data_IF_137403881563
#
_entry.id   IF_137403881563
#
_cell.length_a   1.000
_cell.length_b   1.000
_cell.length_c   1.000
_cell.angle_alpha   90.00
_cell.angle_beta   90.00
_cell.angle_gamma   90.00
#
_symmetry.space_group_name_H-M   'P 1'
#
loop_
_entity.id
_entity.type
_entity.pdbx_description
1 polymer ?
#
# COMPACT_ATOMS: atom_id res chain seq x y z
N UNK A 1 -1.26 -21.68 8.50
CA UNK A 1 -0.74 -21.42 7.43
C UNK A 1 -1.33 -20.70 5.76
N UNK A 2 -2.17 -21.33 5.34
CA UNK A 2 -3.10 -21.02 4.22
C UNK A 2 -3.74 -19.87 4.35
N UNK A 3 -4.93 -20.10 5.32
CA UNK A 3 -5.66 -19.03 5.91
C UNK A 3 -5.12 -17.78 6.05
N UNK A 4 -3.98 -17.89 6.85
CA UNK A 4 -2.96 -16.76 7.55
C UNK A 4 -2.17 -16.00 6.28
N UNK A 5 -2.05 -16.64 5.17
CA UNK A 5 -1.49 -16.40 3.93
C UNK A 5 -2.72 -15.59 3.18
N UNK A 6 -4.36 -16.29 3.20
CA UNK A 6 -5.04 -15.57 2.18
C UNK A 6 -5.53 -14.25 3.10
N UNK A 7 -5.11 -13.64 4.57
CA UNK A 7 -5.62 -13.03 4.90
C UNK A 7 -4.86 -11.92 4.68
N UNK A 8 -3.41 -12.60 4.92
CA UNK A 8 -2.34 -11.43 4.53
C UNK A 8 -2.17 -10.95 2.83
N UNK A 9 -2.53 -11.75 1.98
CA UNK A 9 -2.74 -11.17 0.80
C UNK A 9 -4.01 -10.31 0.15
N UNK A 10 -4.92 -10.43 1.08
CA UNK A 10 -6.00 -9.68 1.09
C UNK A 10 -5.36 -7.54 1.57
N UNK A 11 -4.82 -8.41 2.29
CA UNK A 11 -4.17 -6.82 2.89
C UNK A 11 -3.75 -6.32 1.78
N UNK A 12 -2.27 -6.96 0.69
CA UNK A 12 -2.20 -6.39 -0.07
C UNK A 12 -2.94 -6.23 -1.46
N UNK A 13 -3.69 -6.89 -1.65
CA UNK A 13 -5.03 -6.01 -2.35
C UNK A 13 -5.52 -4.94 -2.15
N UNK A 14 -5.57 -4.54 -0.77
CA UNK A 14 -5.83 -3.19 -0.60
C UNK A 14 -4.95 -1.94 -0.60
N UNK A 15 -3.47 -2.29 -0.39
CA UNK A 15 -2.44 -1.91 -0.37
C UNK A 15 -2.80 -1.19 -2.14
N UNK A 16 -2.89 -2.46 -3.17
CA UNK A 16 -3.16 -1.53 -4.65
C UNK A 16 -3.75 -1.29 -4.75
N UNK A 17 -5.48 -1.59 -4.14
CA UNK A 17 -6.53 -0.61 -4.85
C UNK A 17 -6.20 1.07 -3.97
N UNK A 18 -5.43 1.08 -3.02
CA UNK A 18 -5.52 2.14 -2.40
C UNK A 18 -4.38 2.84 -2.98
N UNK A 19 -3.28 2.42 -3.92
CA UNK A 19 -2.07 2.90 -5.03
C UNK A 19 -2.86 3.35 -6.19
N UNK A 20 -3.88 2.55 -6.62
CA UNK A 20 -4.60 2.58 -7.84
C UNK A 20 -5.34 3.78 -7.84
N UNK A 21 -5.83 3.76 -6.92
CA UNK A 21 -7.40 4.50 -6.55
C UNK A 21 -6.56 6.00 -6.40
N UNK A 22 -5.26 6.46 -5.81
CA UNK A 22 -4.65 7.98 -6.15
C UNK A 22 -4.06 8.14 -7.28
N UNK A 23 -3.30 7.14 -7.84
CA UNK A 23 -2.68 7.44 -9.40
C UNK A 23 -4.21 7.77 -10.01
N UNK A 24 -5.30 7.09 -9.97
CA UNK A 24 -6.13 7.19 -11.37
C UNK A 24 -6.83 8.35 -10.71
N UNK A 25 -6.86 8.98 -9.39
CA UNK A 25 -7.67 10.57 -9.17
C UNK A 25 -6.28 11.34 -9.74
N UNK A 26 -5.08 11.41 -9.55
CA UNK A 26 -4.48 12.89 -9.50
C UNK A 26 -3.04 12.51 -10.25
N UNK A 27 -2.98 11.04 -10.85
CA UNK A 27 -2.22 11.16 -11.73
C UNK A 27 -2.65 11.23 -13.57
N UNK A 28 -3.93 11.18 -13.83
CA UNK A 28 -4.81 10.56 -14.51
C UNK A 28 -5.17 11.71 -15.77
N UNK A 29 -3.76 12.76 -16.00
CA UNK A 29 -4.30 13.68 -16.98
C UNK A 29 -4.36 15.25 -16.63
N UNK A 30 -4.34 16.66 -17.97
CA UNK A 30 -4.96 17.41 -17.25
C UNK A 30 -6.09 17.35 -17.68
N UNK A 31 -7.45 16.68 -18.60
CA UNK A 31 -8.44 17.08 -18.14
C UNK A 31 -9.37 16.83 -16.78
N UNK A 32 -8.88 15.70 -16.22
CA UNK A 32 -9.22 15.16 -14.99
C UNK A 32 -8.84 16.12 -13.86
N UNK A 33 -7.62 16.47 -13.94
CA UNK A 33 -7.60 17.75 -12.97
C UNK A 33 -7.99 18.96 -12.86
N UNK A 34 -8.55 18.88 -14.00
CA UNK A 34 -8.88 20.57 -14.70
C UNK A 34 -10.21 20.73 -13.65
N UNK A 35 -11.29 18.96 -13.90
CA UNK A 35 -12.48 18.83 -13.39
C UNK A 35 -12.51 18.42 -12.05
N UNK A 36 -11.07 18.01 -11.28
CA UNK A 36 -11.14 18.26 -9.40
C UNK A 36 -11.24 19.70 -9.33
N UNK A 37 -10.24 20.75 -10.05
CA UNK A 37 -9.80 21.78 -9.70
C UNK A 37 -10.89 22.99 -10.05
N UNK A 38 -11.97 22.58 -11.12
CA UNK A 38 -13.31 23.06 -11.17
C UNK A 38 -14.52 23.23 -10.26
N UNK A 39 -14.80 21.82 -9.61
CA UNK A 39 -15.42 20.85 -8.28
C UNK A 39 -15.30 21.44 -7.50
N UNK A 40 -14.36 21.09 -6.67
CA UNK A 40 -14.09 20.94 -5.25
C UNK A 40 -12.49 20.94 -5.06
N UNK A 41 -12.14 21.76 -5.71
CA UNK A 41 -10.17 21.92 -5.42
C UNK A 41 -9.66 21.72 -3.64
N UNK A 42 -10.59 22.08 -2.78
CA UNK A 42 -10.33 21.82 -1.14
C UNK A 42 -10.36 20.42 -1.35
N UNK A 43 -11.39 20.03 -1.50
CA UNK A 43 -11.64 18.18 -1.15
C UNK A 43 -10.65 17.30 -1.98
N UNK A 44 -10.82 17.64 -2.89
CA UNK A 44 -9.61 16.80 -3.69
C UNK A 44 -7.98 16.96 -3.47
N UNK A 45 -7.45 18.39 -2.93
CA UNK A 45 -6.17 18.51 -1.92
C UNK A 45 -6.23 17.78 -0.70
N UNK A 46 -6.98 18.08 -0.16
CA UNK A 46 -7.23 17.03 1.11
C UNK A 46 -7.25 15.19 0.92
N UNK A 47 -7.99 14.93 0.37
CA UNK A 47 -8.61 13.81 -0.38
C UNK A 47 -6.57 13.15 -0.63
N UNK A 48 -5.81 13.58 -1.67
CA UNK A 48 -5.02 13.35 -2.07
C UNK A 48 -4.01 13.38 -0.62
N UNK A 49 -3.82 13.97 0.11
CA UNK A 49 -2.66 13.97 1.42
C UNK A 49 -3.07 12.47 2.15
N UNK A 50 -4.85 12.44 2.46
CA UNK A 50 -5.48 11.31 3.22
C UNK A 50 -5.12 10.07 2.59
N UNK A 51 -4.79 9.80 0.98
CA UNK A 51 -4.57 8.73 0.67
C UNK A 51 -3.08 8.41 0.31
N UNK A 52 -2.68 9.17 0.08
CA UNK A 52 -0.98 8.95 0.27
C UNK A 52 -0.51 9.12 1.68
N UNK A 53 -1.06 9.63 2.61
CA UNK A 53 -0.56 9.12 3.84
C UNK A 53 -1.35 7.32 4.44
N UNK A 54 -2.35 7.48 4.19
CA UNK A 54 -3.21 6.04 4.17
C UNK A 54 -2.85 4.82 3.72
N UNK A 55 -2.05 5.10 2.53
CA UNK A 55 -1.12 4.35 1.46
C UNK A 55 0.24 4.00 1.98
N UNK A 56 1.01 4.88 2.33
CA UNK A 56 1.83 4.73 3.47
C UNK A 56 1.91 3.85 4.64
N UNK A 57 0.93 4.66 5.44
CA UNK A 57 0.52 3.23 6.88
C UNK A 57 0.03 1.87 6.86
N UNK A 58 -0.45 1.54 5.29
CA UNK A 58 -0.44 0.15 4.95
C UNK A 58 0.64 -0.53 4.55
N UNK A 59 1.40 -0.19 3.75
CA UNK A 59 2.65 -0.43 3.18
C UNK A 59 3.74 -0.56 4.42
N UNK A 60 3.65 0.23 5.45
CA UNK A 60 4.46 0.02 6.43
C UNK A 60 4.14 -1.16 7.21
N UNK A 61 2.69 -1.23 7.62
CA UNK A 61 1.91 -2.01 8.00
C UNK A 61 1.94 -3.70 8.13
N UNK A 62 2.28 -4.01 6.51
CA UNK A 62 2.72 -5.56 5.99
C UNK A 62 4.23 -5.67 6.63
N UNK A 63 4.81 -4.55 6.44
CA UNK A 63 6.20 -4.88 7.20
C UNK A 63 6.51 -4.49 8.12
N UNK A 64 5.90 -4.37 9.10
CA UNK A 64 6.13 -4.17 10.32
C UNK A 64 6.70 -5.78 10.43
N UNK A 65 7.00 -5.83 12.52
CA UNK A 65 7.95 -6.83 12.93
C UNK A 65 6.81 -8.10 13.47
N UNK A 66 6.77 -8.69 13.19
CA UNK A 66 6.10 -10.19 13.44
C UNK A 66 5.26 -10.14 14.65
N UNK A 67 5.27 -9.11 15.70
CA UNK A 67 4.76 -9.25 16.77
C UNK A 67 4.71 -7.78 17.57
N UNK A 68 3.83 -7.38 17.83
CA UNK A 68 3.43 -6.22 18.77
C UNK A 68 3.42 -6.67 20.38
N UNK A 69 4.39 -5.61 21.40
CA UNK A 69 4.08 -5.96 22.76
C UNK A 69 2.87 -5.17 22.94
N UNK A 70 2.26 -6.01 24.06
CA UNK A 70 0.79 -5.55 24.24
C UNK A 70 0.48 -5.14 26.00
N UNK A 71 1.84 -5.12 26.61
CA UNK A 71 2.17 -4.81 28.27
C UNK A 71 2.24 -6.41 28.80
N UNK A 72 3.09 -6.17 30.19
CA UNK A 72 2.88 -7.19 30.82
C UNK A 72 3.62 -8.25 30.43
N UNK A 73 4.37 -8.54 29.73
CA UNK A 73 5.48 -9.54 28.88
C UNK A 73 4.68 -10.02 27.25
N UNK A 74 3.56 -9.68 27.71
CA UNK A 74 2.59 -10.23 26.14
C UNK A 74 2.78 -9.87 25.11
N UNK A 75 2.89 -11.03 23.91
CA UNK A 75 2.90 -10.32 22.76
C UNK A 75 1.80 -10.35 22.19
N UNK A 76 1.24 -9.27 20.79
CA UNK A 76 0.61 -10.35 19.71
C UNK A 76 1.05 -9.95 18.44
N UNK A 77 0.79 -11.73 18.03
CA UNK A 77 1.04 -11.40 16.09
C UNK A 77 0.27 -10.63 15.41
N UNK A 78 1.22 -9.73 14.19
CA UNK A 78 0.61 -9.31 13.54
C UNK A 78 0.80 -9.60 12.36
N UNK A 79 -0.01 -9.80 11.12
CA UNK A 79 -0.02 -10.60 10.13
C UNK A 79 0.84 -9.52 9.08
N UNK A 80 2.31 -10.15 8.74
CA UNK A 80 2.91 -9.45 8.18
C UNK A 80 3.97 -10.15 7.49
N UNK A 81 4.95 -9.88 6.51
CA UNK A 81 5.80 -10.42 5.36
C UNK A 81 6.82 -11.28 6.36
N UNK A 82 7.27 -10.48 7.38
CA UNK A 82 7.93 -11.43 8.57
C UNK A 82 7.26 -12.36 9.30
N UNK A 83 6.00 -12.62 9.44
CA UNK A 83 5.29 -13.27 9.99
C UNK A 83 4.89 -14.58 9.14
N UNK A 84 5.25 -13.93 8.00
CA UNK A 84 4.94 -15.04 6.86
C UNK A 84 5.92 -15.71 6.59
N UNK A 85 7.10 -15.17 6.24
CA UNK A 85 8.73 -16.20 6.11
C UNK A 85 8.82 -16.76 7.45
N UNK A 86 8.51 -16.45 8.96
CA UNK A 86 8.78 -16.74 9.87
C UNK A 86 7.94 -18.40 9.58
N UNK A 87 6.81 -18.26 9.40
CA UNK A 87 6.29 -19.29 9.44
C UNK A 87 6.47 -20.41 8.17
N UNK A 88 7.13 -19.58 6.82
CA UNK A 88 7.41 -20.66 5.82
C UNK A 88 9.13 -21.02 6.04
N UNK A 89 10.10 -20.31 7.03
CA UNK A 89 10.51 -20.93 7.35
C UNK A 89 10.93 -22.54 8.21
N UNK A 90 9.91 -22.09 9.06
CA UNK A 90 9.54 -23.57 10.11
C UNK A 90 9.15 -24.25 9.28
N UNK A 91 9.07 -24.64 8.22
CA UNK A 91 8.28 -25.82 7.35
C UNK A 91 8.97 -25.89 6.02
N UNK A 92 10.49 -25.20 5.95
CA UNK A 92 11.04 -25.46 5.31
C UNK A 92 10.69 -25.00 3.81
N UNK A 93 9.44 -24.03 3.54
CA UNK A 93 9.25 -23.47 2.36
C UNK A 93 9.81 -22.19 1.88
N UNK A 94 10.47 -21.29 2.89
CA UNK A 94 11.25 -20.60 2.31
C UNK A 94 11.95 -20.18 1.52
N UNK A 95 12.00 -20.01 0.13
CA UNK A 95 13.20 -19.57 -0.86
C UNK A 95 13.79 -18.79 -1.35
N UNK A 96 15.12 -18.93 -1.52
CA UNK A 96 15.16 -17.66 -2.60
C UNK A 96 14.85 -16.26 -2.91
N UNK A 97 13.66 -16.53 -3.75
CA UNK A 97 12.74 -16.00 -4.26
C UNK A 97 11.95 -14.79 -3.77
N UNK A 98 11.30 -16.00 -2.64
CA UNK A 98 10.64 -15.42 -1.37
C UNK A 98 11.37 -14.40 -0.82
N UNK A 99 12.34 -14.58 -0.07
CA UNK A 99 14.08 -14.05 0.54
C UNK A 99 13.81 -12.84 -0.41
N UNK A 100 14.39 -12.75 -1.37
CA UNK A 100 14.64 -11.82 -2.22
C UNK A 100 13.24 -10.53 -2.47
N UNK A 101 12.22 -11.18 -2.37
CA UNK A 101 10.78 -10.21 -2.56
C UNK A 101 10.43 -9.71 -1.34
N UNK A 102 10.67 -10.48 0.05
CA UNK A 102 10.76 -9.92 1.17
C UNK A 102 11.59 -8.04 1.41
N UNK A 103 13.19 -8.67 1.39
CA UNK A 103 14.22 -7.70 1.09
C UNK A 103 13.69 -6.73 0.20
N UNK A 104 13.13 -6.64 -0.91
CA UNK A 104 12.46 -5.64 -1.90
C UNK A 104 11.28 -4.94 -0.89
N UNK A 105 11.25 -5.84 -0.18
CA UNK A 105 9.80 -4.85 0.60
C UNK A 105 9.58 -4.04 1.86
N UNK A 106 11.15 -4.53 3.05
CA UNK A 106 11.66 -3.69 3.22
C UNK A 106 12.69 -2.81 2.74
N UNK A 107 13.28 -2.44 1.74
CA UNK A 107 13.88 -1.63 1.46
C UNK A 107 13.07 -0.35 1.31
N UNK A 108 11.92 -0.42 0.96
CA UNK A 108 11.10 0.42 0.47
C UNK A 108 10.54 1.26 1.79
N UNK A 109 10.25 -0.06 2.82
CA UNK A 109 9.83 0.88 4.36
C UNK A 109 10.87 1.85 4.72
N UNK A 110 12.17 1.18 4.79
CA UNK A 110 13.24 2.20 5.20
C UNK A 110 13.06 3.83 4.42
N UNK A 111 12.42 3.77 3.40
CA UNK A 111 12.01 5.30 3.05
C UNK A 111 10.98 5.86 3.90
N UNK A 112 10.44 5.54 4.07
CA UNK A 112 8.53 5.93 4.54
C UNK A 112 8.54 6.02 5.70
N UNK A 113 9.05 4.71 6.76
CA UNK A 113 9.01 4.48 7.90
C UNK A 113 9.18 5.85 8.86
N UNK A 114 9.77 7.08 8.29
CA UNK A 114 10.34 8.02 9.31
C UNK A 114 8.28 8.96 9.44
N UNK A 115 8.39 8.98 7.90
CA UNK A 115 7.41 9.84 7.70
C UNK A 115 5.70 9.15 8.49
N UNK A 116 5.38 8.16 8.19
CA UNK A 116 4.79 7.25 9.06
C UNK A 116 5.11 6.91 10.84
N UNK A 117 6.01 7.39 11.15
CA UNK A 117 6.38 6.98 12.77
C UNK A 117 6.20 8.78 13.09
N UNK A 118 6.83 9.94 12.63
CA UNK A 118 6.81 11.11 12.83
C UNK A 118 5.54 12.27 12.49
N UNK A 119 5.02 11.65 11.49
CA UNK A 119 3.95 12.77 10.60
C UNK A 119 2.45 11.74 10.81
N UNK A 120 2.34 10.69 10.27
CA UNK A 120 1.29 9.79 10.57
C UNK A 120 0.69 9.01 11.28
N UNK A 121 1.75 8.75 12.13
CA UNK A 121 1.07 7.99 13.64
C UNK A 121 1.11 8.62 14.73
N UNK A 122 2.25 9.99 14.74
CA UNK A 122 2.69 10.66 15.95
C UNK A 122 3.09 12.44 15.37
N UNK A 123 1.91 13.17 16.30
CA UNK A 123 2.76 14.63 15.59
C UNK A 123 3.87 14.52 16.48
N UNK A 124 4.98 14.34 15.50
CA UNK A 124 6.45 14.80 16.35
C UNK A 124 6.33 16.32 16.40
N UNK A 125 6.71 16.88 17.25
CA UNK A 125 6.68 18.08 17.72
C UNK A 125 8.20 19.13 17.09
N UNK A 126 8.88 18.48 16.31
CA UNK A 126 10.07 18.64 15.91
C UNK A 126 9.41 18.88 14.75
N UNK A 127 9.09 17.83 13.62
CA UNK A 127 8.50 17.73 12.76
C UNK A 127 7.36 18.65 12.14
N UNK A 128 6.40 18.93 13.43
CA UNK A 128 5.37 19.70 12.94
C UNK A 128 5.52 21.05 13.32
N UNK A 129 6.68 21.75 13.58
CA UNK A 129 7.41 23.07 14.05
C UNK A 129 8.09 23.09 12.82
N UNK A 130 8.66 22.43 12.28
CA UNK A 130 9.92 22.29 10.88
C UNK A 130 9.22 21.98 9.60
N UNK A 131 8.45 21.87 9.73
CA UNK A 131 7.51 21.38 8.17
C UNK A 131 8.41 20.97 7.31
N UNK A 132 9.09 19.56 8.12
CA UNK A 132 10.02 18.86 7.17
C UNK A 132 9.00 17.65 6.44
N UNK A 133 9.23 17.76 5.53
CA UNK A 133 8.69 16.54 4.56
C UNK A 133 9.57 15.43 4.94
N UNK A 134 8.56 14.66 5.55
CA UNK A 134 9.04 13.39 5.20
C UNK A 134 8.27 12.07 4.50
N UNK A 135 9.41 11.07 4.51
CA UNK A 135 8.95 10.00 3.37
C UNK A 135 8.82 10.30 1.99
N UNK A 136 9.79 11.41 1.40
CA UNK A 136 9.90 11.36 0.31
C UNK A 136 10.80 10.26 -0.80
N UNK A 137 10.16 9.89 -1.67
CA UNK A 137 10.46 9.19 -3.04
C UNK A 137 10.11 9.26 -4.05
N UNK A 138 10.63 8.19 -4.95
CA UNK A 138 10.11 8.22 -6.37
C UNK A 138 8.84 7.50 -6.77
N UNK A 139 8.33 7.76 -7.80
CA UNK A 139 7.32 7.03 -7.84
C UNK A 139 7.56 5.44 -8.58
N UNK A 140 9.01 5.27 -8.97
CA UNK A 140 9.53 4.11 -9.53
C UNK A 140 9.48 2.96 -8.01
N UNK A 141 10.08 3.83 -6.87
CA UNK A 141 10.33 3.24 -5.82
C UNK A 141 8.77 2.40 -4.96
N UNK A 142 8.00 3.29 -5.31
CA UNK A 142 6.87 2.63 -4.80
C UNK A 142 5.90 2.37 -5.79
N UNK A 143 6.15 2.28 -7.22
CA UNK A 143 6.25 0.92 -7.89
C UNK A 143 6.78 -0.08 -8.11
N UNK A 144 8.09 -0.03 -7.80
CA UNK A 144 8.60 -1.08 -7.16
C UNK A 144 8.59 -2.33 -6.50
N UNK A 145 8.14 -1.14 -5.06
CA UNK A 145 7.23 -1.75 -4.10
C UNK A 145 6.42 -2.68 -4.44
N UNK A 146 5.73 -2.78 -5.03
CA UNK A 146 4.35 -3.03 -5.93
C UNK A 146 4.32 -4.15 -6.29
N UNK A 147 5.31 -4.20 -7.45
CA UNK A 147 6.17 -5.49 -7.88
C UNK A 147 6.78 -6.59 -7.10
N UNK A 148 7.08 -6.04 -6.14
CA UNK A 148 8.00 -7.26 -5.11
C UNK A 148 6.67 -8.07 -4.22
N UNK A 149 5.64 -6.92 -3.88
CA UNK A 149 4.55 -7.69 -3.51
C UNK A 149 3.95 -8.50 -4.13
N UNK A 150 3.60 -8.52 -5.75
CA UNK A 150 2.76 -9.36 -5.87
C UNK A 150 3.60 -10.63 -6.68
N UNK A 151 5.18 -10.34 -6.79
CA UNK A 151 6.07 -11.42 -6.71
C UNK A 151 6.46 -12.59 -5.50
N UNK A 152 6.43 -11.71 -4.30
CA UNK A 152 6.05 -12.41 -3.07
C UNK A 152 4.47 -13.17 -2.71
N UNK A 153 3.81 -12.78 -3.14
CA UNK A 153 2.40 -13.14 -2.90
C UNK A 153 2.53 -14.60 -4.00
N UNK A 154 2.64 -14.54 -5.49
CA UNK A 154 3.06 -15.34 -6.53
C UNK A 154 4.03 -16.48 -5.51
N UNK A 155 5.04 -16.19 -5.56
CA UNK A 155 6.13 -17.49 -4.92
C UNK A 155 5.24 -18.20 -3.90
N UNK A 156 5.16 -17.09 -2.55
CA UNK A 156 4.47 -17.87 -1.23
C UNK A 156 3.03 -18.97 -1.96
N UNK A 157 2.26 -18.36 -2.64
CA UNK A 157 0.70 -19.04 -3.60
C UNK A 157 1.67 -20.41 -3.84
N UNK A 158 2.60 -20.24 -4.66
CA UNK A 158 3.08 -21.54 -5.29
C UNK A 158 3.40 -22.28 -4.48
N UNK A 159 4.59 -22.41 -3.16
CA UNK A 159 5.08 -23.35 -2.45
C UNK A 159 4.26 -23.55 -1.94
N UNK A 160 3.13 -22.85 -1.17
CA UNK A 160 1.75 -23.27 -0.45
C UNK A 160 0.66 -24.07 -1.22
N UNK A 161 0.44 -24.16 -2.57
CA UNK A 161 -0.66 -24.74 -3.07
C UNK A 161 -2.04 -23.73 -2.64
N UNK A 162 -1.73 -22.53 -3.34
CA UNK A 162 -2.66 -21.98 -3.12
C UNK A 162 -2.76 -21.26 -4.36
N UNK A 163 -4.02 -21.07 -5.09
CA UNK A 163 -3.95 -20.35 -6.66
C UNK A 163 -3.35 -18.61 -6.10
N UNK A 164 -2.48 -18.53 -7.44
CA UNK A 164 -2.31 -17.19 -7.25
C UNK A 164 -3.34 -16.04 -7.69
N UNK A 165 -3.29 -14.76 -7.68
CA UNK A 165 -3.56 -13.71 -7.88
C UNK A 165 -3.51 -12.62 -8.44
N UNK A 166 -4.92 -12.48 -9.48
CA UNK A 166 -4.38 -11.16 -10.18
C UNK A 166 -5.08 -9.98 -9.73
N UNK A 167 -3.82 -9.06 -9.05
CA UNK A 167 -3.54 -7.60 -8.51
C UNK A 167 -4.31 -6.76 -9.53
N UNK A 168 -4.23 -6.90 -10.76
CA UNK A 168 -4.60 -5.98 -11.63
C UNK A 168 -6.18 -5.63 -11.68
N UNK A 169 -7.19 -6.36 -11.45
CA UNK A 169 -8.84 -6.35 -11.38
C UNK A 169 -9.01 -5.47 -9.88
N UNK A 170 -8.50 -4.10 -9.86
CA UNK A 170 -8.69 -3.00 -8.77
C UNK A 170 -10.20 -2.32 -9.10
N UNK A 171 -10.50 -2.74 -10.70
CA UNK A 171 -11.71 -1.85 -10.99
C UNK A 171 -12.73 -2.23 -11.11
N UNK A 172 -13.80 -1.65 -10.74
CA UNK A 172 -15.09 -2.14 -10.61
C UNK A 172 -16.67 -1.19 -10.72
N UNK A 173 -17.73 -1.48 -10.95
CA UNK A 173 -18.59 -0.17 -10.57
C UNK A 173 -18.77 0.36 -9.35
N UNK A 174 -18.66 1.89 -9.57
CA UNK A 174 -18.17 2.65 -8.96
C UNK A 174 -17.27 3.20 -8.58
N UNK A 175 -16.16 3.17 -9.90
CA UNK A 175 -14.31 3.29 -9.40
C UNK A 175 -14.26 5.07 -9.40
N UNK A 176 -12.88 5.33 -9.42
CA UNK A 176 -12.68 6.91 -9.77
C UNK A 176 -13.30 6.68 -11.44
N UNK A 177 -13.27 5.75 -12.07
CA UNK A 177 -13.44 6.52 -13.59
C UNK A 177 -15.84 6.93 -13.80
N UNK A 178 -16.12 6.06 -12.77
CA UNK A 178 -17.97 6.44 -12.62
C UNK A 178 -17.56 7.81 -11.78
N UNK A 179 -16.69 7.98 -10.94
CA UNK A 179 -16.94 9.53 -10.29
C UNK A 179 -16.85 10.61 -11.61
N UNK A 180 -15.20 10.29 -12.52
CA UNK A 180 -15.15 11.27 -13.15
C UNK A 180 -16.30 11.60 -14.25
N UNK A 181 -16.80 9.98 -14.54
CA UNK A 181 -18.08 10.20 -15.42
C UNK A 181 -19.19 11.30 -14.53
N UNK A 182 -19.76 10.94 -13.94
CA UNK A 182 -20.52 11.78 -12.57
C UNK A 182 -20.16 13.18 -12.86
N UNK A 183 -19.03 13.18 -12.24
CA UNK A 183 -18.78 14.63 -12.38
C UNK A 183 -18.61 15.65 -13.84
N UNK A 184 -18.42 15.13 -14.98
CA UNK A 184 -18.68 15.84 -16.47
C UNK A 184 -19.61 15.38 -16.97
N UNK A 185 -20.78 15.27 -16.07
CA UNK A 185 -22.03 15.53 -16.51
C UNK A 185 -22.80 14.13 -16.93
N UNK A 186 -21.79 13.00 -16.49
CA UNK A 186 -22.59 11.85 -17.52
C UNK A 186 -21.55 11.50 -18.47
N UNK A 187 -20.50 12.43 -18.95
CA UNK A 187 -19.78 12.07 -20.16
C UNK A 187 -17.97 11.60 -19.68
N UNK A 188 -18.08 10.16 -20.21
CA UNK A 188 -16.92 9.34 -19.56
C UNK A 188 -15.44 10.66 -20.21
N UNK A 189 -14.38 10.71 -19.26
CA UNK A 189 -13.02 11.03 -19.26
C UNK A 189 -12.03 10.07 -19.16
N UNK A 190 -11.70 9.47 -20.32
CA UNK A 190 -10.28 8.31 -20.13
C UNK A 190 -9.06 9.02 -19.66
N UNK A 191 -8.37 8.38 -18.73
CA UNK A 191 -7.23 8.58 -18.43
C UNK A 191 -6.29 8.91 -19.52
N UNK A 192 -5.47 9.95 -19.59
CA UNK A 192 -3.99 9.98 -20.33
C UNK A 192 -3.31 9.27 -20.82
#
# INVERSE_FOLDING_TARGET
>A
MKDTFIAFRQQCEWIQTCFDTNRDLFDSGLPRKKLMASTAPGFFKELNIILIEYYILQACKITDGPTTPVGRGETRENLTVANIDGMLSAQGLLTDEIRSCSEGLHRYRKLILDARNRSISHADKETALTYIELGWHLKSEALAFLDYMHKYCDAVSEVIGVEPLDFRFSSGPGDVADLFKALNGGVYLPPT
#
